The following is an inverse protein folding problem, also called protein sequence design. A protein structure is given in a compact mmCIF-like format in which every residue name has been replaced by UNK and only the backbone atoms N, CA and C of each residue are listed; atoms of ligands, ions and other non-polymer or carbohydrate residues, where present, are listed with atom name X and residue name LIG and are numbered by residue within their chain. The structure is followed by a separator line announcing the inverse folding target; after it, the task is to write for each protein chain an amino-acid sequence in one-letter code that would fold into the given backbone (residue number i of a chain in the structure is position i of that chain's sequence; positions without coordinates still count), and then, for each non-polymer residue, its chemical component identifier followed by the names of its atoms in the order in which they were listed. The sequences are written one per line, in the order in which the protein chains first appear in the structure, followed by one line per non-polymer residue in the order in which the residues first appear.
data_IF_340445279152
#
_entry.id   IF_340445279152
#
_cell.length_a   1.000
_cell.length_b   1.000
_cell.length_c   1.000
_cell.angle_alpha   90.00
_cell.angle_beta   90.00
_cell.angle_gamma   90.00
#
_symmetry.space_group_name_H-M   'P 1'
#
loop_
_entity.id
_entity.type
_entity.pdbx_description
1 polymer ?
#
# COMPACT_ATOMS: atom_id res chain seq x y z
N UNK A 1 9.11 -73.11 18.60
CA UNK A 1 8.79 -71.45 18.76
C UNK A 1 7.37 -70.98 18.10
N UNK A 2 6.62 -70.82 18.95
CA UNK A 2 4.94 -70.58 18.92
C UNK A 2 5.00 -68.96 18.87
N UNK A 3 4.76 -68.36 17.04
CA UNK A 3 5.19 -67.24 16.83
C UNK A 3 3.34 -66.07 17.38
N UNK A 4 3.36 -65.52 18.44
CA UNK A 4 2.08 -64.79 18.93
C UNK A 4 1.99 -64.07 17.52
N UNK A 5 0.68 -64.29 16.84
CA UNK A 5 0.06 -62.99 16.21
C UNK A 5 -0.51 -61.98 16.89
N UNK A 6 -0.08 -60.93 16.84
CA UNK A 6 -0.16 -59.46 17.68
C UNK A 6 -1.53 -59.34 16.69
N UNK A 7 -3.11 -59.27 16.92
CA UNK A 7 -3.87 -58.93 16.12
C UNK A 7 -3.75 -57.34 15.99
N UNK A 8 -4.07 -56.67 14.76
CA UNK A 8 -3.89 -55.87 14.54
C UNK A 8 -5.51 -54.99 14.66
N UNK A 9 -5.63 -54.35 15.46
CA UNK A 9 -7.09 -53.81 16.01
C UNK A 9 -6.88 -52.82 14.23
N UNK A 10 -8.10 -52.96 13.67
CA UNK A 10 -8.91 -52.39 12.88
C UNK A 10 -9.04 -51.37 13.72
N UNK A 11 -9.34 -49.46 12.63
CA UNK A 11 -9.74 -48.59 12.68
C UNK A 11 -11.58 -48.44 12.41
N UNK A 12 -12.28 -48.39 13.50
CA UNK A 12 -13.76 -48.37 13.08
C UNK A 12 -13.80 -46.91 12.70
N UNK A 13 -15.64 -46.88 11.97
CA UNK A 13 -15.61 -46.00 11.42
C UNK A 13 -16.16 -44.55 12.36
N UNK A 14 -16.56 -45.18 13.25
CA UNK A 14 -17.26 -43.98 14.56
C UNK A 14 -16.02 -43.50 14.78
N UNK A 15 -14.99 -44.14 15.12
CA UNK A 15 -13.49 -43.30 15.77
C UNK A 15 -13.66 -42.49 14.45
N UNK A 16 -13.10 -42.55 13.43
CA UNK A 16 -12.60 -41.53 12.40
C UNK A 16 -13.95 -40.57 12.22
N UNK A 17 -15.48 -40.93 12.26
CA UNK A 17 -15.78 -39.89 12.40
C UNK A 17 -15.95 -38.66 13.49
N UNK A 18 -15.86 -39.09 14.49
CA UNK A 18 -15.32 -38.43 15.69
C UNK A 18 -14.75 -37.71 15.77
N UNK A 19 -13.31 -38.32 14.77
CA UNK A 19 -12.44 -36.78 15.11
C UNK A 19 -12.05 -36.20 14.31
N UNK A 20 -13.48 -36.27 13.06
CA UNK A 20 -13.18 -35.60 12.10
C UNK A 20 -14.30 -34.16 12.04
N UNK A 21 -15.16 -34.45 13.46
CA UNK A 21 -16.73 -33.97 13.52
C UNK A 21 -15.64 -32.61 14.72
N UNK A 22 -14.62 -33.29 15.66
CA UNK A 22 -14.27 -32.29 16.24
C UNK A 22 -12.71 -31.78 15.71
N UNK A 23 -12.44 -31.79 14.71
CA UNK A 23 -11.65 -30.69 13.79
C UNK A 23 -12.72 -29.90 13.09
N UNK A 24 -13.61 -30.40 12.58
CA UNK A 24 -14.54 -29.05 12.10
C UNK A 24 -15.27 -28.52 13.03
N UNK A 25 -15.39 -28.78 14.27
CA UNK A 25 -15.86 -27.63 15.57
C UNK A 25 -14.45 -26.34 15.21
N UNK A 26 -13.29 -27.31 15.85
CA UNK A 26 -12.27 -26.25 15.91
C UNK A 26 -11.78 -25.39 14.58
N UNK A 27 -11.92 -25.81 13.20
CA UNK A 27 -11.42 -25.56 12.49
C UNK A 27 -12.52 -23.79 12.35
N UNK A 28 -14.21 -24.18 12.36
CA UNK A 28 -14.82 -23.43 12.98
C UNK A 28 -14.90 -21.74 13.60
N UNK A 29 -14.22 -21.95 14.96
CA UNK A 29 -13.93 -21.13 15.50
C UNK A 29 -12.76 -20.65 15.01
N UNK A 30 -11.21 -21.36 14.70
CA UNK A 30 -10.04 -21.07 14.52
C UNK A 30 -9.76 -19.85 13.19
N UNK A 31 -10.14 -20.76 12.22
CA UNK A 31 -10.80 -19.90 10.71
C UNK A 31 -10.96 -18.82 10.63
N UNK A 32 -11.80 -17.76 11.35
CA UNK A 32 -12.36 -16.68 11.14
C UNK A 32 -11.36 -15.78 11.84
N UNK A 33 -10.93 -16.44 13.13
CA UNK A 33 -9.89 -15.08 13.89
C UNK A 33 -8.43 -15.64 13.14
N UNK A 34 -8.16 -16.30 12.31
CA UNK A 34 -6.81 -16.61 12.04
C UNK A 34 -6.72 -15.66 10.68
N UNK A 35 -8.09 -15.98 10.09
CA UNK A 35 -8.12 -14.52 8.52
C UNK A 35 -8.09 -13.06 8.92
N UNK A 36 -8.14 -12.97 10.54
CA UNK A 36 -8.41 -11.77 11.02
C UNK A 36 -7.20 -11.08 11.18
N UNK A 37 -6.41 -11.91 12.28
CA UNK A 37 -5.21 -11.90 12.45
C UNK A 37 -4.09 -11.95 11.39
N UNK A 38 -4.40 -12.68 10.37
CA UNK A 38 -3.53 -12.08 9.25
C UNK A 38 -3.61 -10.92 8.04
N UNK A 39 -4.87 -10.65 8.64
CA UNK A 39 -5.21 -9.04 7.97
C UNK A 39 -4.72 -8.07 8.85
N UNK A 40 -4.84 -7.75 9.86
CA UNK A 40 -4.03 -6.62 11.27
C UNK A 40 -2.33 -7.28 10.74
N UNK A 41 -1.73 -8.20 10.61
CA UNK A 41 -0.44 -8.09 10.38
C UNK A 41 -0.19 -7.66 9.04
N UNK A 42 -0.74 -7.66 7.80
CA UNK A 42 -0.80 -7.02 6.88
C UNK A 42 -0.54 -5.29 6.65
N UNK A 43 -1.81 -5.06 7.70
CA UNK A 43 -1.86 -4.16 7.68
C UNK A 43 -0.80 -3.73 8.78
N UNK A 44 -0.08 -3.87 9.59
CA UNK A 44 0.82 -3.28 10.41
C UNK A 44 2.00 -3.27 9.54
N UNK A 45 2.55 -4.41 8.66
CA UNK A 45 3.14 -4.09 7.74
C UNK A 45 3.08 -3.03 7.02
N UNK A 46 1.84 -2.59 6.34
CA UNK A 46 2.03 -1.76 5.29
C UNK A 46 2.26 -0.08 5.75
N UNK A 47 1.50 0.14 7.20
CA UNK A 47 2.07 1.32 8.32
C UNK A 47 4.03 1.40 8.54
N UNK A 48 4.19 0.29 8.30
CA UNK A 48 6.14 0.26 8.50
C UNK A 48 5.84 0.71 7.14
N UNK A 49 6.09 -0.04 5.85
CA UNK A 49 6.42 -0.07 5.02
C UNK A 49 6.47 1.44 4.49
N UNK A 50 4.83 1.80 4.52
CA UNK A 50 5.16 3.50 4.31
C UNK A 50 5.89 4.33 5.44
N UNK A 51 6.50 3.65 6.44
CA UNK A 51 6.93 4.69 7.34
C UNK A 51 8.36 4.87 6.79
N UNK A 52 8.88 3.45 6.25
CA UNK A 52 10.03 3.68 5.74
C UNK A 52 10.19 4.25 4.20
N UNK A 53 9.44 4.09 3.21
CA UNK A 53 9.14 5.19 2.30
C UNK A 53 9.14 6.31 1.99
N UNK A 54 8.31 6.90 3.46
CA UNK A 54 8.29 8.63 3.77
C UNK A 54 9.52 8.80 4.28
N UNK A 55 10.27 8.07 5.36
CA UNK A 55 11.77 8.50 5.58
C UNK A 55 12.35 8.24 4.25
N UNK A 56 12.95 7.20 3.68
CA UNK A 56 13.10 7.74 2.15
C UNK A 56 13.27 8.81 1.48
N UNK A 57 12.29 9.36 1.25
CA UNK A 57 11.41 10.62 0.55
C UNK A 57 12.09 11.64 1.05
N UNK A 58 11.99 11.81 2.04
CA UNK A 58 12.61 13.22 3.07
C UNK A 58 13.98 13.16 3.59
N UNK A 59 14.56 12.03 3.22
CA UNK A 59 15.91 12.32 3.08
C UNK A 59 16.31 12.61 1.30
N UNK A 60 15.76 12.03 0.67
CA UNK A 60 15.65 12.46 -0.65
C UNK A 60 15.58 13.79 -1.32
N UNK A 61 14.03 14.67 -0.23
CA UNK A 61 13.97 15.98 -0.32
C UNK A 61 15.20 17.00 0.00
N UNK A 62 15.78 16.20 1.47
CA UNK A 62 16.79 16.98 1.75
C UNK A 62 18.38 17.07 0.78
N UNK A 63 18.31 16.37 0.29
CA UNK A 63 19.48 15.87 -0.70
C UNK A 63 18.89 16.85 -2.20
N UNK A 64 17.79 16.74 -3.14
CA UNK A 64 17.67 17.21 -3.99
C UNK A 64 16.66 18.38 -3.93
N UNK A 65 16.37 18.80 -2.78
CA UNK A 65 15.51 20.08 -3.09
C UNK A 65 14.23 20.07 -3.88
N UNK A 66 13.73 18.79 -4.07
CA UNK A 66 12.10 18.04 -4.36
C UNK A 66 12.31 16.72 -4.22
N UNK A 67 10.87 16.38 -4.20
CA UNK A 67 10.49 14.57 -4.32
C UNK A 67 10.70 14.33 -5.76
N UNK A 68 10.50 12.70 -5.77
CA UNK A 68 11.53 12.56 -7.08
C UNK A 68 10.24 13.00 -8.54
N UNK A 69 10.17 13.49 -9.31
CA UNK A 69 9.68 13.71 -9.94
C UNK A 69 10.32 13.26 -11.62
N UNK A 70 9.16 12.66 -12.45
CA UNK A 70 9.48 12.52 -13.61
C UNK A 70 10.33 13.40 -14.70
N UNK A 71 11.04 12.65 -15.69
CA UNK A 71 11.31 13.31 -16.82
C UNK A 71 10.43 13.71 -17.77
N UNK A 72 10.25 14.85 -18.09
CA UNK A 72 9.14 14.62 -19.74
C UNK A 72 8.92 13.56 -20.51
N UNK A 73 9.82 12.57 -20.55
CA UNK A 73 9.96 11.59 -21.15
C UNK A 73 9.33 10.44 -20.79
N UNK A 74 9.37 10.17 -19.93
CA UNK A 74 8.77 9.24 -18.73
C UNK A 74 7.37 8.92 -18.23
N UNK A 75 6.84 10.38 -18.70
CA UNK A 75 5.76 10.64 -18.55
C UNK A 75 4.33 10.15 -19.82
N UNK A 76 5.72 10.38 -20.73
CA UNK A 76 5.06 9.98 -22.64
C UNK A 76 4.87 8.67 -22.60
N UNK A 77 5.87 7.99 -21.90
CA UNK A 77 5.75 6.42 -22.02
C UNK A 77 4.77 5.92 -21.37
N UNK A 78 4.12 6.34 -20.57
CA UNK A 78 2.94 6.02 -19.41
C UNK A 78 3.61 5.35 -18.21
N UNK A 79 4.53 5.63 -17.81
CA UNK A 79 5.45 4.72 -16.44
C UNK A 79 4.59 5.31 -15.62
N UNK A 80 4.26 4.47 -14.76
CA UNK A 80 3.48 4.92 -13.40
C UNK A 80 4.79 5.62 -12.62
N UNK A 81 4.01 6.75 -11.95
CA UNK A 81 4.80 7.29 -10.82
C UNK A 81 5.68 6.58 -9.97
N UNK A 82 4.82 5.74 -8.99
CA UNK A 82 5.63 4.30 -8.21
C UNK A 82 6.84 4.00 -8.42
N UNK A 83 7.14 3.66 -10.22
CA UNK A 83 8.47 3.37 -10.14
C UNK A 83 9.25 4.03 -10.35
N UNK A 84 9.40 5.53 -10.88
CA UNK A 84 10.14 6.50 -10.77
C UNK A 84 10.77 6.94 -9.66
N UNK A 85 9.87 7.03 -8.76
CA UNK A 85 9.70 6.82 -7.30
C UNK A 85 11.19 6.65 -6.67
N UNK A 86 10.21 4.23 -6.86
CA UNK A 86 11.62 3.94 -6.47
C UNK A 86 12.84 3.44 -6.87
N UNK A 87 12.72 4.11 -8.26
CA UNK A 87 14.09 4.31 -9.16
C UNK A 87 15.07 5.48 -8.28
N UNK A 88 14.63 6.58 -8.33
CA UNK A 88 14.99 7.36 -7.54
C UNK A 88 15.39 7.28 -5.97
N UNK A 89 14.85 6.95 -5.63
CA UNK A 89 15.21 5.99 -3.85
C UNK A 89 16.22 5.13 -4.08
N UNK A 90 16.36 4.37 -5.27
CA UNK A 90 17.46 3.40 -4.80
C UNK A 90 18.39 3.23 -6.04
N UNK A 91 18.53 4.18 -6.34
CA UNK A 91 19.84 4.50 -7.67
C UNK A 91 20.34 5.87 -8.19
N UNK A 92 21.08 6.75 -8.69
CA UNK A 92 22.23 6.05 -7.98
C UNK A 92 22.42 5.98 -6.54
N UNK A 93 21.97 6.90 -5.41
CA UNK A 93 21.80 6.44 -4.24
C UNK A 93 20.93 6.24 -4.01
N UNK A 94 20.85 4.84 -2.70
CA UNK A 94 19.91 4.29 -2.29
C UNK A 94 19.98 4.92 -0.66
N UNK A 95 18.09 5.33 -1.07
CA UNK A 95 17.63 5.88 0.53
C UNK A 95 16.74 5.02 0.49
N UNK A 96 16.42 3.69 -0.17
CA UNK A 96 15.72 2.67 0.31
C UNK A 96 16.48 1.51 0.09
N UNK A 97 17.47 0.99 1.42
CA UNK A 97 17.97 -0.08 1.44
C UNK A 97 17.59 -1.39 0.66
N UNK A 98 15.77 -1.85 1.09
CA UNK A 98 15.27 -2.61 0.62
C UNK A 98 14.82 -2.48 -0.86
N UNK A 99 15.05 -3.09 -2.10
CA UNK A 99 14.47 -2.90 -3.05
C UNK A 99 12.79 -2.33 -3.14
N UNK A 100 12.28 -2.81 -4.09
CA UNK A 100 10.80 -2.44 -4.37
C UNK A 100 9.85 -3.03 -3.52
N UNK A 101 9.95 -2.71 -2.37
CA UNK A 101 8.35 -2.58 -1.52
C UNK A 101 7.15 -3.17 -2.20
N UNK A 102 6.80 -4.23 -1.38
CA UNK A 102 5.55 -4.62 -2.50
C UNK A 102 4.11 -4.64 -1.07
N UNK A 103 3.18 -3.85 -1.80
CA UNK A 103 1.80 -3.79 -0.99
C UNK A 103 1.32 -5.31 -0.96
N UNK A 104 0.64 -5.51 -0.19
CA UNK A 104 -0.17 -6.93 0.31
C UNK A 104 -1.51 -6.98 0.25
N UNK A 105 -1.64 -5.81 -0.32
CA UNK A 105 -3.36 -5.27 -0.76
C UNK A 105 -3.19 -4.84 -2.13
N UNK A 106 -2.45 -4.96 -2.67
CA UNK A 106 -2.54 -4.98 -4.72
C UNK A 106 -3.01 -6.35 -5.17
N UNK A 107 -3.71 -6.37 -5.84
CA UNK A 107 -4.19 -7.49 -6.39
C UNK A 107 -3.07 -7.67 -7.86
N UNK A 108 -3.24 -8.85 -8.01
CA UNK A 108 -2.48 -9.58 -9.15
C UNK A 108 -3.28 -9.24 -10.14
N UNK A 109 -3.60 -8.44 -11.06
CA UNK A 109 -3.93 -8.46 -12.26
C UNK A 109 -4.22 -6.98 -13.25
N UNK A 110 -4.09 -7.25 -14.36
CA UNK A 110 -3.38 -6.48 -15.82
C UNK A 110 -4.48 -5.20 -16.03
N UNK A 111 -3.89 -4.33 -15.12
CA UNK A 111 -3.37 -2.85 -15.68
C UNK A 111 -2.32 -2.63 -16.71
N UNK A 112 -3.22 -2.68 -17.80
CA UNK A 112 -2.62 -2.39 -19.30
C UNK A 112 -0.91 -1.77 -19.09
N UNK A 113 -0.09 -2.11 -19.88
CA UNK A 113 1.06 -1.71 -19.88
C UNK A 113 2.68 -2.38 -18.89
N UNK A 114 3.33 -3.55 -19.58
CA UNK A 114 4.14 -4.26 -18.78
C UNK A 114 5.07 -3.57 -17.73
N UNK A 115 5.20 -4.05 -16.88
CA UNK A 115 5.93 -4.29 -16.09
C UNK A 115 5.66 -5.19 -14.63
N UNK A 116 5.54 -6.28 -14.36
CA UNK A 116 4.73 -7.03 -13.85
C UNK A 116 5.25 -7.40 -11.82
N UNK A 117 6.49 -6.60 -12.07
CA UNK A 117 6.97 -6.44 -10.38
C UNK A 117 7.01 -5.31 -9.66
N UNK A 118 6.33 -4.09 -10.17
CA UNK A 118 5.78 -2.67 -9.76
C UNK A 118 4.52 -2.50 -9.87
N UNK A 119 3.93 -3.25 -10.61
CA UNK A 119 2.13 -3.09 -10.23
C UNK A 119 1.74 -4.05 -8.86
N UNK A 120 2.58 -4.13 -8.11
CA UNK A 120 2.31 -4.22 -6.70
C UNK A 120 3.16 -3.89 -5.77
N UNK A 121 3.60 -2.60 -6.04
CA UNK A 121 4.06 -1.55 -4.91
C UNK A 121 3.60 -0.55 -4.91
N UNK A 122 3.42 0.43 -3.66
CA UNK A 122 2.77 0.97 -3.01
C UNK A 122 2.70 1.89 -4.41
N UNK A 123 1.62 3.25 -4.33
CA UNK A 123 0.88 4.08 -4.94
C UNK A 123 1.98 5.58 -4.17
N UNK A 124 2.36 6.23 -5.11
CA UNK A 124 2.99 7.47 -4.92
C UNK A 124 2.83 8.34 -5.76
N UNK A 125 2.41 9.32 -5.00
CA UNK A 125 1.94 10.82 -5.47
C UNK A 125 2.81 12.07 -5.35
N UNK A 126 3.01 12.80 -6.13
CA UNK A 126 4.00 13.97 -5.81
C UNK A 126 3.49 15.13 -6.46
N UNK A 127 2.92 16.13 -5.45
CA UNK A 127 2.77 17.47 -5.98
C UNK A 127 3.51 18.77 -5.15
N UNK A 128 2.96 20.19 -5.25
CA UNK A 128 3.63 21.33 -4.73
C UNK A 128 2.06 22.07 -4.05
N UNK A 129 2.33 22.61 -3.26
CA UNK A 129 0.85 23.34 -2.70
C UNK A 129 0.47 23.90 -3.34
N UNK A 130 -1.10 23.29 -3.51
CA UNK A 130 -2.09 24.81 -4.55
C UNK A 130 -1.98 23.83 -6.06
N UNK A 131 -1.99 23.09 -6.37
CA UNK A 131 -1.18 22.21 -7.49
C UNK A 131 -1.79 20.94 -7.73
N UNK A 132 -2.62 20.59 -8.70
CA UNK A 132 -2.72 19.13 -8.91
C UNK A 132 -1.70 18.56 -9.35
N UNK A 133 -1.46 16.97 -9.21
CA UNK A 133 -0.46 16.60 -9.65
C UNK A 133 -0.66 16.46 -10.88
N UNK A 134 -1.51 16.23 -11.89
CA UNK A 134 -1.79 15.94 -12.75
C UNK A 134 -1.74 17.60 -13.87
N UNK A 135 -1.89 18.67 -12.84
CA UNK A 135 -1.43 19.96 -13.76
C UNK A 135 -0.06 19.95 -13.38
N UNK A 136 0.35 19.82 -12.69
CA UNK A 136 2.49 19.67 -13.33
C UNK A 136 2.78 18.66 -13.80
N UNK A 137 2.29 17.78 -14.09
CA UNK A 137 2.74 16.74 -15.39
C UNK A 137 2.55 17.58 -16.49
N UNK A 138 1.40 18.15 -16.71
CA UNK A 138 1.10 19.06 -17.94
C UNK A 138 2.00 20.32 -18.28
N UNK A 139 2.67 20.86 -16.89
CA UNK A 139 4.11 21.92 -17.07
C UNK A 139 5.28 21.02 -17.53
N UNK A 140 5.67 20.17 -16.97
CA UNK A 140 6.81 19.21 -17.32
C UNK A 140 6.73 18.85 -18.79
N UNK A 141 5.59 18.80 -19.25
CA UNK A 141 5.37 17.87 -20.46
C UNK A 141 5.52 19.39 -21.42
N UNK A 142 5.11 20.22 -20.82
CA UNK A 142 5.00 21.40 -21.97
C UNK A 142 6.78 22.66 -21.55
N UNK A 143 7.32 21.61 -21.12
CA UNK A 143 9.07 21.94 -20.78
C UNK A 143 9.17 23.16 -19.68
N UNK A 144 8.44 23.42 -18.76
CA UNK A 144 7.99 23.95 -17.45
C UNK A 144 8.52 22.98 -16.30
N UNK A 145 9.49 23.22 -15.92
CA UNK A 145 10.19 22.68 -14.85
C UNK A 145 8.85 22.95 -13.56
N UNK A 146 8.85 22.61 -12.61
CA UNK A 146 8.15 22.82 -11.39
C UNK A 146 8.81 21.88 -10.02
N UNK A 147 8.53 22.90 -8.89
CA UNK A 147 9.48 21.68 -8.03
C UNK A 147 8.16 20.92 -7.55
N UNK A 148 8.03 19.99 -6.74
CA UNK A 148 7.36 19.08 -5.96
C UNK A 148 7.68 19.16 -4.54
N UNK A 149 6.97 19.44 -3.54
CA UNK A 149 7.14 19.81 -2.05
C UNK A 149 6.23 19.23 -1.17
N UNK A 150 5.72 18.00 -1.65
CA UNK A 150 4.59 16.66 -1.31
C UNK A 150 4.99 16.11 -1.55
N UNK A 151 4.47 14.51 -0.79
CA UNK A 151 3.97 13.36 -1.42
C UNK A 151 2.74 12.94 -0.14
N UNK A 152 2.14 11.90 -0.99
CA UNK A 152 1.65 10.67 -0.66
C UNK A 152 2.08 9.60 -1.01
N UNK A 153 1.89 8.83 -0.27
CA UNK A 153 1.62 7.07 -0.32
C UNK A 153 0.87 6.48 0.23
N UNK A 154 0.63 5.29 -0.86
CA UNK A 154 -0.48 4.88 0.03
C UNK A 154 -0.81 3.20 -0.49
N UNK A 155 -1.95 2.53 -0.01
CA UNK A 155 -2.18 0.88 -0.04
C UNK A 155 -3.80 1.03 -0.06
N UNK A 156 -4.00 0.12 -0.81
CA UNK A 156 -5.31 -0.08 -1.09
C UNK A 156 -6.56 -0.21 0.22
N UNK A 157 -5.61 -0.77 1.43
CA UNK A 157 -5.94 -1.76 2.56
C UNK A 157 -6.83 -2.96 2.41
N UNK A 158 -7.61 -3.11 3.31
CA UNK A 158 -8.32 -4.67 3.28
C UNK A 158 -9.41 -4.73 2.36
N UNK A 159 -9.92 -3.99 1.87
CA UNK A 159 -11.22 -4.24 0.78
C UNK A 159 -9.95 -4.15 -0.39
N UNK A 160 -8.90 -4.06 -1.06
CA UNK A 160 -8.34 -4.24 -2.18
C UNK A 160 -9.22 -2.96 -3.51
N UNK A 161 -9.50 -2.17 -2.78
CA UNK A 161 -10.29 -1.34 -3.97
C UNK A 161 -8.94 -0.11 -3.68
N UNK A 162 -9.22 0.46 -4.78
CA UNK A 162 -8.39 2.50 -5.18
C UNK A 162 -9.21 2.41 -5.17
N UNK A 163 -9.37 3.99 -3.68
CA UNK A 163 -10.44 4.91 -3.29
C UNK A 163 -9.33 6.15 -3.54
N UNK A 164 -8.48 6.19 -4.07
CA UNK A 164 -7.52 7.12 -4.03
C UNK A 164 -7.38 8.37 -5.02
N UNK A 165 -7.92 9.76 -5.29
CA UNK A 165 -7.38 9.60 -7.02
C UNK A 165 -6.01 10.67 -6.82
N UNK A 166 -5.47 9.91 -6.57
CA UNK A 166 -3.33 10.61 -6.38
C UNK A 166 -3.45 11.58 -7.53
N UNK A 167 -4.38 11.93 -8.72
CA UNK A 167 -4.62 12.56 -9.60
C UNK A 167 -4.61 14.13 -9.69
N UNK A 168 -5.28 14.36 -8.31
CA UNK A 168 -6.03 15.32 -7.78
C UNK A 168 -5.01 15.78 -6.57
N UNK A 169 -4.27 15.28 -6.22
CA UNK A 169 -2.82 15.33 -5.17
C UNK A 169 -2.43 16.69 -5.07
N UNK A 170 -2.67 17.32 -4.00
CA UNK A 170 -2.20 18.80 -3.72
C UNK A 170 -2.79 19.75 -4.04
N UNK A 171 -4.41 19.28 -4.38
CA UNK A 171 -5.46 20.85 -4.80
C UNK A 171 -6.35 20.21 -3.55
N UNK A 172 -6.84 21.96 -2.78
CA UNK A 172 -7.39 21.36 -2.21
C UNK A 172 -9.14 21.56 -2.88
N UNK A 173 -10.10 20.60 -2.64
CA UNK A 173 -11.72 20.90 -2.96
C UNK A 173 -12.03 22.40 -1.89
N UNK A 174 -13.31 22.88 -2.54
CA UNK A 174 -14.12 24.45 -2.43
C UNK A 174 -14.26 23.84 -0.55
N UNK A 175 -14.68 22.58 0.11
CA UNK A 175 -14.52 22.59 1.39
C UNK A 175 -13.23 22.58 1.79
N UNK A 176 -12.16 22.81 1.58
CA UNK A 176 -10.89 23.08 1.82
C UNK A 176 -9.92 21.27 2.38
N UNK A 177 -10.85 20.72 1.83
CA UNK A 177 -10.20 19.07 2.09
C UNK A 177 -9.27 18.91 0.94
N UNK A 178 -8.54 18.05 1.14
CA UNK A 178 -7.51 17.44 0.08
C UNK A 178 -8.94 16.53 -1.07
N UNK A 179 -8.29 16.84 -2.40
CA UNK A 179 -8.68 16.31 -3.12
C UNK A 179 -8.67 15.09 -3.69
N UNK A 180 -7.42 14.33 -2.66
CA UNK A 180 -6.70 13.23 -2.93
C UNK A 180 -7.27 12.13 -1.56
N UNK A 181 -7.71 12.32 -0.74
CA UNK A 181 -8.12 11.90 0.57
C UNK A 181 -9.33 11.28 0.30
N UNK A 182 -9.72 9.92 -1.23
CA UNK A 182 -10.71 9.18 -0.15
C UNK A 182 -10.57 8.39 1.30
N UNK A 183 -11.87 7.76 1.62
CA UNK A 183 -11.88 6.79 2.72
C UNK A 183 -11.01 6.34 3.25
N UNK A 184 -10.74 7.17 4.06
CA UNK A 184 -9.77 6.39 5.27
C UNK A 184 -9.48 5.44 5.75
N UNK A 185 -8.50 4.55 6.27
CA UNK A 185 -8.26 3.18 6.54
C UNK A 185 -8.54 3.32 8.28
N UNK A 186 -10.03 3.00 8.66
CA UNK A 186 -10.47 3.10 10.16
C UNK A 186 -10.30 1.28 10.94
N UNK A 187 -9.16 1.51 12.02
CA UNK A 187 -9.22 0.19 12.33
C UNK A 187 -9.98 -0.22 13.37
N UNK A 188 -11.28 0.81 13.43
CA UNK A 188 -12.59 -0.03 14.03
C UNK A 188 -13.26 -0.26 13.89
N UNK A 189 -13.34 -0.55 12.07
CA UNK A 189 -14.35 -1.43 11.15
C UNK A 189 -13.73 -2.72 11.18
N UNK A 190 -12.50 -3.20 11.78
CA UNK A 190 -12.00 -4.42 11.37
C UNK A 190 -11.38 -4.89 10.00
N UNK A 191 -11.32 -6.22 9.73
CA UNK A 191 -10.45 -7.07 8.22
C UNK A 191 -11.41 -6.05 7.34
N UNK A 192 -12.21 -4.85 7.29
CA UNK A 192 -13.13 -4.92 6.31
C UNK A 192 -13.43 -3.36 6.04
N UNK A 193 -12.17 -2.41 6.75
CA UNK A 193 -12.09 -0.97 6.24
C UNK A 193 -12.17 -1.20 4.87
N UNK A 194 -12.86 -0.23 4.02
CA UNK A 194 -13.42 0.42 3.28
C UNK A 194 -12.49 1.56 2.64
N UNK A 195 -10.99 1.54 3.10
CA UNK A 195 -10.49 2.61 2.87
C UNK A 195 -8.76 2.52 2.52
N UNK A 196 -8.38 3.94 2.09
CA UNK A 196 -7.42 3.47 2.07
C UNK A 196 -6.29 4.03 2.82
N UNK A 197 -4.94 2.70 3.37
CA UNK A 197 -4.24 3.40 4.14
C UNK A 197 -2.94 4.53 3.94
N UNK A 198 -3.07 5.12 4.13
CA UNK A 198 -2.17 6.55 3.80
C UNK A 198 -0.60 7.26 4.62
N UNK A 199 0.45 7.57 3.79
CA UNK A 199 0.86 8.65 4.44
C UNK A 199 1.49 9.62 3.55
N UNK A 200 1.45 10.88 4.17
CA UNK A 200 1.49 11.68 3.44
C UNK A 200 2.30 13.26 4.28
N UNK A 201 3.03 13.93 3.65
CA UNK A 201 3.76 15.06 3.88
C UNK A 201 3.35 15.93 3.20
N UNK A 202 3.04 17.09 3.87
CA UNK A 202 2.60 18.52 3.34
C UNK A 202 3.22 19.85 4.57
N UNK A 203 3.36 20.98 3.94
CA UNK A 203 3.69 22.10 4.39
C UNK A 203 2.13 22.18 5.67
N UNK A 204 2.93 22.58 6.79
CA UNK A 204 1.67 22.78 7.90
C UNK A 204 0.15 22.74 7.14
N UNK A 205 0.40 24.22 6.43
CA UNK A 205 -1.25 24.75 6.02
C UNK A 205 -1.67 23.41 5.11
N UNK A 206 -0.97 22.63 4.49
CA UNK A 206 -2.01 21.74 4.25
C UNK A 206 -2.10 20.11 5.31
N UNK A 207 -1.12 19.82 5.90
CA UNK A 207 -1.04 18.84 6.64
C UNK A 207 -2.06 18.72 7.37
N UNK A 208 -2.75 19.60 8.03
CA UNK A 208 -4.34 19.64 8.62
C UNK A 208 -5.24 18.63 8.46
N UNK A 209 -5.25 19.25 6.34
CA UNK A 209 -6.26 18.57 5.81
C UNK A 209 -6.34 17.01 5.40
N UNK A 210 -4.64 16.95 5.04
CA UNK A 210 -4.53 15.20 5.22
C UNK A 210 -4.41 14.40 6.05
N UNK A 211 -4.40 14.66 7.58
CA UNK A 211 -4.40 14.45 8.58
C UNK A 211 -5.65 14.11 9.12
N UNK A 212 -6.37 14.00 8.79
CA UNK A 212 -7.54 13.88 9.33
C UNK A 212 -7.77 12.26 9.67
N UNK A 213 -7.35 12.35 11.20
CA UNK A 213 -7.56 11.32 11.98
C UNK A 213 -6.76 9.64 11.91
N UNK A 214 -5.48 9.54 12.27
CA UNK A 214 -5.04 7.90 12.56
C UNK A 214 -3.58 7.83 12.60
N UNK A 215 -3.49 8.73 14.01
CA UNK A 215 -2.22 8.30 14.44
C UNK A 215 -2.10 8.72 16.24
N UNK A 216 -2.06 7.88 16.66
CA UNK A 216 -1.56 8.46 18.26
C UNK A 216 -0.15 9.30 18.60
#
# INVERSE_FOLDING_TARGET
MTRRRETQKGFTLIELLIVVAIIAILAAIAVPNFLEAQVRAKVSRVNNDLRTIATALEVYMVDHNTYPQPCAWMLQSGDPFRIIAYRALSTPVAYLTSGILRDPFMVHGAISGGMDRAKTAYEMGFSTPGKRAADLDNLLLSGVWTSRDMFLVHSFGPDFSDDTDISSFGRLNAAGQPNATARIYDPTNGTVSVGDIYRVHAPALFVRYYTIQGSP
#
